data_IF_095760808981
#
_entry.id   IF_095760808981
#
_cell.length_a   1.000
_cell.length_b   1.000
_cell.length_c   1.000
_cell.angle_alpha   90.00
_cell.angle_beta   90.00
_cell.angle_gamma   90.00
#
_symmetry.space_group_name_H-M   'P 1'
#
loop_
_entity.id
_entity.type
_entity.pdbx_description
1 polymer ?
#
# COMPACT_ATOMS: atom_id res chain seq x y z
N UNK A 1 1.35 7.37 -4.97
CA UNK A 1 0.12 7.41 -4.15
C UNK A 1 0.58 8.09 -2.93
N UNK A 2 1.10 9.38 -2.56
CA UNK A 2 1.53 9.75 -1.34
C UNK A 2 -0.04 10.14 -0.42
N UNK A 3 -0.52 9.32 0.42
CA UNK A 3 -1.92 10.10 0.94
C UNK A 3 -1.18 10.77 2.02
N UNK A 4 -0.70 12.04 2.07
CA UNK A 4 -0.75 12.57 3.08
C UNK A 4 -2.03 13.14 4.90
N UNK A 5 -2.75 12.56 4.44
CA UNK A 5 -3.85 12.15 5.57
C UNK A 5 -3.83 11.36 6.72
N UNK A 6 -3.08 9.77 5.98
CA UNK A 6 -2.26 8.74 6.70
C UNK A 6 -1.33 9.29 7.69
N UNK A 7 -0.97 10.51 7.74
CA UNK A 7 -0.02 10.76 8.45
C UNK A 7 -0.56 11.61 9.63
N UNK A 8 -1.61 11.98 9.26
CA UNK A 8 -2.29 13.18 10.71
C UNK A 8 -3.33 12.31 11.55
N UNK A 9 -3.45 11.03 11.67
CA UNK A 9 -3.68 10.73 12.82
C UNK A 9 -2.64 9.38 13.55
N UNK A 10 -1.08 9.44 13.21
CA UNK A 10 -0.58 8.36 13.47
C UNK A 10 0.35 9.76 14.70
N UNK A 11 0.83 8.72 15.66
CA UNK A 11 1.43 9.29 16.49
C UNK A 11 2.70 10.20 16.20
N UNK A 12 2.98 11.23 16.91
CA UNK A 12 4.41 11.78 16.74
C UNK A 12 5.56 11.17 16.16
N UNK A 13 5.77 9.80 17.28
CA UNK A 13 6.80 8.79 17.45
C UNK A 13 7.05 8.17 16.19
N UNK A 14 5.64 7.75 15.67
CA UNK A 14 5.57 6.72 14.71
C UNK A 14 5.65 7.65 12.96
N UNK A 15 5.64 8.88 13.38
CA UNK A 15 5.48 9.86 11.82
C UNK A 15 6.95 9.44 10.96
N UNK A 16 7.81 9.46 10.86
CA UNK A 16 9.02 9.27 10.69
C UNK A 16 9.19 7.49 9.70
N UNK A 17 8.73 6.70 10.73
CA UNK A 17 8.48 4.81 10.28
C UNK A 17 7.67 5.59 9.07
N UNK A 18 6.43 5.64 9.20
CA UNK A 18 5.07 5.86 8.52
C UNK A 18 5.79 6.21 7.45
N UNK A 19 6.11 7.38 7.42
CA UNK A 19 6.72 8.35 6.29
C UNK A 19 7.48 7.54 5.51
N UNK A 20 8.40 7.07 5.41
CA UNK A 20 9.48 5.92 5.52
C UNK A 20 8.49 5.07 4.81
N UNK A 21 7.73 4.11 5.19
CA UNK A 21 6.97 2.92 4.82
C UNK A 21 6.20 3.60 3.33
N UNK A 22 5.59 4.22 3.42
CA UNK A 22 4.75 4.70 2.44
C UNK A 22 5.22 5.42 1.74
N UNK A 23 6.83 6.03 1.89
CA UNK A 23 7.44 6.06 0.39
C UNK A 23 7.45 5.20 -0.36
N UNK A 24 8.75 4.11 0.56
CA UNK A 24 8.77 2.78 0.16
C UNK A 24 7.37 2.27 -0.64
N UNK A 25 6.45 2.08 -0.33
CA UNK A 25 4.91 1.64 -1.34
C UNK A 25 4.48 2.66 -2.85
N UNK A 26 5.17 3.86 -2.43
CA UNK A 26 4.94 4.66 -3.56
C UNK A 26 5.97 5.07 -4.26
N UNK A 27 7.48 4.55 -4.16
CA UNK A 27 8.74 4.21 -4.82
C UNK A 27 8.32 2.57 -5.66
N UNK A 28 7.99 1.53 -4.96
CA UNK A 28 7.68 0.19 -5.63
C UNK A 28 6.20 0.28 -6.49
N UNK A 29 5.18 1.05 -5.84
CA UNK A 29 4.18 1.64 -6.83
C UNK A 29 4.57 2.02 -8.34
N UNK A 30 5.68 3.38 -7.98
CA UNK A 30 6.26 3.65 -9.57
C UNK A 30 7.44 3.04 -9.85
N UNK A 31 7.82 2.38 -9.71
CA UNK A 31 8.42 0.80 -10.42
C UNK A 31 7.68 0.19 -11.18
N UNK A 32 6.33 -0.16 -10.60
CA UNK A 32 5.73 -1.03 -11.70
C UNK A 32 4.74 -0.09 -12.75
N UNK A 33 4.31 0.90 -12.28
CA UNK A 33 4.00 2.04 -13.41
C UNK A 33 4.98 2.37 -14.54
N UNK A 34 6.34 2.14 -14.30
CA UNK A 34 7.82 2.61 -15.26
C UNK A 34 7.89 1.63 -15.43
N UNK A 35 7.22 0.07 -15.99
CA UNK A 35 8.06 -1.14 -15.97
C UNK A 35 7.38 -1.41 -17.25
N UNK A 36 8.67 -0.67 -18.63
CA UNK A 36 8.60 -1.24 -19.64
C UNK A 36 9.30 -2.80 -20.06
N UNK A 37 10.26 -2.61 -19.40
CA UNK A 37 10.63 -4.30 -19.58
C UNK A 37 10.45 -5.00 -18.09
N UNK A 38 9.80 -6.07 -18.42
CA UNK A 38 9.53 -6.78 -16.99
C UNK A 38 10.47 -7.31 -16.43
N UNK A 39 11.48 -7.78 -16.59
CA UNK A 39 13.05 -7.78 -16.28
C UNK A 39 13.79 -7.21 -15.75
N UNK A 40 14.05 -5.66 -16.31
CA UNK A 40 14.36 -4.63 -15.35
C UNK A 40 13.84 -4.32 -13.88
N UNK A 41 12.19 -4.41 -14.63
CA UNK A 41 11.27 -4.32 -13.06
C UNK A 41 12.22 -5.31 -11.77
N UNK A 42 11.93 -6.79 -12.42
CA UNK A 42 12.21 -7.64 -11.25
C UNK A 42 13.57 -7.73 -10.69
N UNK A 43 14.43 -7.08 -11.39
CA UNK A 43 16.10 -6.95 -10.86
C UNK A 43 15.94 -5.66 -9.61
N UNK A 44 15.11 -4.45 -10.41
CA UNK A 44 15.20 -3.98 -8.84
C UNK A 44 14.06 -3.78 -7.75
N UNK A 45 13.43 -5.06 -8.15
CA UNK A 45 12.75 -5.70 -6.92
C UNK A 45 13.09 -6.58 -6.00
N UNK A 46 14.17 -7.16 -6.58
CA UNK A 46 15.17 -7.93 -5.89
C UNK A 46 15.95 -7.33 -5.15
N UNK A 47 16.78 -6.37 -5.57
CA UNK A 47 17.47 -5.48 -5.02
C UNK A 47 16.94 -5.06 -4.16
N UNK A 48 15.63 -4.41 -4.29
CA UNK A 48 14.09 -3.99 -2.77
C UNK A 48 14.54 -5.14 -1.75
N UNK A 49 14.29 -5.88 -2.31
CA UNK A 49 13.84 -7.21 -1.26
C UNK A 49 15.27 -7.24 -0.53
N UNK A 50 16.36 -7.70 -0.95
CA UNK A 50 17.71 -7.85 -0.23
C UNK A 50 17.60 -6.88 0.81
N UNK A 51 17.14 -5.68 0.25
CA UNK A 51 17.73 -4.39 1.13
C UNK A 51 16.64 -4.14 2.44
N UNK A 52 15.42 -4.86 2.35
CA UNK A 52 14.60 -4.97 3.64
C UNK A 52 15.04 -6.55 4.28
N UNK A 53 15.39 -6.96 3.54
CA UNK A 53 16.47 -8.32 4.84
C UNK A 53 17.39 -7.34 4.99
N UNK A 54 18.24 -6.91 4.65
CA UNK A 54 19.48 -5.99 5.47
C UNK A 54 18.72 -5.36 6.33
N UNK A 55 17.61 -4.50 6.25
CA UNK A 55 17.31 -3.15 7.06
C UNK A 55 17.06 -4.45 8.53
N UNK A 56 16.29 -5.75 8.65
CA UNK A 56 16.08 -6.54 9.61
C UNK A 56 17.24 -7.02 10.24
N UNK A 57 18.07 -7.54 9.30
CA UNK A 57 19.18 -8.72 9.69
C UNK A 57 20.38 -7.51 10.36
N UNK A 58 21.32 -6.74 9.34
CA UNK A 58 22.15 -6.58 9.51
C UNK A 58 22.12 -4.86 9.46
N UNK A 59 21.20 -4.05 9.43
CA UNK A 59 21.33 -2.64 9.04
C UNK A 59 22.65 -1.79 9.00
N UNK A 60 23.88 -2.47 9.79
CA UNK A 60 24.95 -1.87 9.39
C UNK A 60 25.43 -1.57 8.61
N UNK A 61 25.09 -3.08 7.75
CA UNK A 61 25.94 -3.04 6.25
C UNK A 61 25.15 -2.51 4.99
N UNK A 62 24.11 -2.09 5.16
CA UNK A 62 23.42 -1.69 4.30
C UNK A 62 24.27 -0.41 3.02
N UNK A 63 24.51 -0.29 2.15
CA UNK A 63 24.52 0.80 0.96
C UNK A 63 24.46 2.22 1.49
N UNK A 64 25.52 3.20 1.54
CA UNK A 64 25.19 3.98 1.53
C UNK A 64 24.97 4.63 0.35
N UNK A 65 24.22 6.20 0.42
CA UNK A 65 23.55 7.13 -0.48
C UNK A 65 22.35 7.25 -1.43
N UNK A 66 21.58 6.42 -0.84
CA UNK A 66 19.92 6.33 -1.26
C UNK A 66 19.42 6.89 0.02
N UNK A 67 19.02 7.90 0.08
CA UNK A 67 17.82 8.69 1.12
C UNK A 67 16.84 7.97 1.90
N UNK A 68 16.36 7.04 1.50
CA UNK A 68 15.03 6.30 1.45
C UNK A 68 15.36 5.49 2.04
N UNK A 69 16.60 4.55 2.00
CA UNK A 69 16.94 3.31 2.59
C UNK A 69 17.36 4.07 4.17
N UNK A 70 18.73 5.21 4.32
CA UNK A 70 18.87 6.00 5.29
C UNK A 70 17.94 6.01 5.89
N UNK A 71 16.24 6.18 5.53
CA UNK A 71 15.62 6.84 6.37
C UNK A 71 14.46 5.48 6.98
N UNK A 72 14.43 4.19 6.44
CA UNK A 72 14.40 2.73 6.67
C UNK A 72 15.35 2.16 7.38
N UNK A 73 16.56 2.68 7.26
CA UNK A 73 17.32 2.16 8.56
C UNK A 73 17.27 2.77 9.65
N UNK A 74 17.03 3.78 9.59
CA UNK A 74 16.65 4.53 10.95
C UNK A 74 15.46 4.50 11.24
N UNK A 75 14.71 4.03 11.13
CA UNK A 75 13.28 3.80 11.36
C UNK A 75 12.41 2.44 11.26
N UNK A 76 13.02 1.42 10.75
CA UNK A 76 12.70 0.38 10.70
C UNK A 76 13.61 -0.78 10.82
N UNK A 77 15.10 -0.10 11.20
CA UNK A 77 16.60 -1.16 11.53
C UNK A 77 15.29 -2.21 12.78
N UNK A 78 16.22 -3.94 12.35
CA UNK A 78 15.61 -4.52 13.31
C UNK A 78 14.65 -4.89 13.35
N UNK A 79 12.93 -4.44 12.90
CA UNK A 79 11.96 -4.58 12.00
C UNK A 79 12.01 -5.62 10.62
N UNK A 80 11.29 -6.84 10.45
CA UNK A 80 10.95 -7.78 9.73
C UNK A 80 9.63 -7.14 8.88
N UNK A 81 9.51 -7.55 7.99
CA UNK A 81 7.84 -7.38 7.01
C UNK A 81 8.23 -6.62 5.83
N UNK A 82 9.16 -5.76 5.68
CA UNK A 82 9.42 -4.52 4.64
C UNK A 82 9.27 -5.71 3.28
N UNK A 83 10.33 -6.54 3.24
CA UNK A 83 10.05 -7.72 2.39
C UNK A 83 9.01 -8.10 1.78
N UNK A 84 7.61 -8.44 2.61
CA UNK A 84 6.61 -9.07 1.99
C UNK A 84 5.85 -8.06 1.44
N UNK A 85 6.55 -6.54 1.52
CA UNK A 85 5.51 -5.55 0.48
C UNK A 85 6.08 -5.70 -0.94
N UNK A 86 7.33 -6.08 -0.45
CA UNK A 86 8.33 -6.04 -2.34
C UNK A 86 7.85 -7.17 -2.18
N UNK A 87 7.64 -8.39 -2.25
CA UNK A 87 6.84 -9.62 -2.52
C UNK A 87 5.42 -9.28 -3.24
N UNK A 88 4.82 -8.65 -2.55
CA UNK A 88 3.19 -8.48 -3.21
C UNK A 88 3.59 -7.06 -4.46
N UNK A 89 4.10 -6.62 -4.32
CA UNK A 89 4.52 -6.14 -5.52
C UNK A 89 5.47 -6.61 -6.85
N UNK A 90 6.31 -7.68 -6.22
CA UNK A 90 6.66 -8.25 -7.70
C UNK A 90 5.59 -9.34 -8.14
N UNK A 91 4.80 -10.25 -7.10
CA UNK A 91 3.76 -10.43 -7.37
C UNK A 91 2.66 -10.32 -8.40
N UNK A 92 2.33 -8.50 -8.06
CA UNK A 92 1.58 -8.03 -9.07
C UNK A 92 2.33 -8.05 -10.37
N UNK A 93 3.33 -7.41 -10.20
CA UNK A 93 4.15 -7.50 -11.47
C UNK A 93 4.49 -8.74 -12.82
N UNK A 94 4.55 -9.65 -12.19
CA UNK A 94 4.55 -11.00 -12.64
C UNK A 94 3.23 -11.69 -12.91
N UNK A 95 2.11 -10.87 -12.57
CA UNK A 95 0.79 -11.58 -12.98
C UNK A 95 0.31 -11.94 -14.25
N UNK A 96 0.02 -13.22 -14.44
CA UNK A 96 -0.41 -13.71 -16.05
C UNK A 96 -1.89 -13.56 -15.78
N UNK A 97 -2.67 -13.83 -14.50
CA UNK A 97 -4.21 -14.03 -14.78
C UNK A 97 -4.80 -12.77 -14.15
N UNK A 98 -6.25 -13.08 -13.78
CA UNK A 98 -7.04 -11.99 -13.05
C UNK A 98 -6.77 -12.46 -11.51
N UNK A 99 -6.83 -13.95 -11.01
CA UNK A 99 -7.01 -14.18 -9.93
C UNK A 99 -5.27 -13.80 -9.21
N UNK A 100 -4.25 -14.04 -9.78
CA UNK A 100 -2.88 -13.65 -9.49
C UNK A 100 -3.14 -11.93 -9.23
N UNK A 101 -3.25 -11.30 -10.14
CA UNK A 101 -3.02 -9.88 -9.66
C UNK A 101 -4.32 -9.34 -8.93
N UNK A 102 -5.59 -9.96 -8.73
CA UNK A 102 -6.43 -9.80 -7.43
C UNK A 102 -5.73 -10.42 -6.10
N UNK A 103 -5.00 -11.34 -5.93
CA UNK A 103 -4.28 -11.93 -4.62
C UNK A 103 -2.96 -10.75 -4.65
N UNK A 104 -1.80 -10.74 -5.57
CA UNK A 104 -1.12 -9.22 -5.92
C UNK A 104 -1.43 -8.35 -4.71
N UNK A 105 -2.81 -7.69 -5.72
CA UNK A 105 -3.30 -6.57 -5.08
C UNK A 105 -3.70 -6.43 -3.83
N UNK A 106 -4.50 -7.41 -3.21
CA UNK A 106 -5.19 -7.55 -2.12
C UNK A 106 -3.98 -8.07 -1.04
N UNK A 107 -3.15 -8.35 -1.66
CA UNK A 107 -1.85 -8.81 -0.69
C UNK A 107 -1.02 -7.43 -0.21
N UNK A 108 -0.78 -7.05 -1.44
CA UNK A 108 0.11 -5.85 -0.93
C UNK A 108 -0.47 -4.49 -0.49
N UNK A 109 -2.04 -4.34 -0.15
CA UNK A 109 -2.24 -3.43 0.32
C UNK A 109 -2.64 -4.38 2.25
N UNK A 110 -2.84 -5.07 2.16
CA UNK A 110 -2.81 -5.78 3.10
C UNK A 110 -1.51 -5.79 4.01
N UNK A 111 -0.11 -5.98 3.25
CA UNK A 111 0.96 -5.79 3.90
C UNK A 111 1.29 -4.17 4.40
N UNK A 112 1.02 -3.49 3.61
CA UNK A 112 0.96 -2.08 3.80
C UNK A 112 0.33 -1.84 5.00
N UNK A 113 -1.15 -1.79 5.32
CA UNK A 113 -1.60 -1.85 6.41
C UNK A 113 -1.32 -2.50 7.43
N UNK A 114 -0.58 -3.87 7.98
CA UNK A 114 -0.35 -4.40 8.62
C UNK A 114 1.02 -3.54 9.10
N UNK A 115 2.02 -3.05 8.67
CA UNK A 115 3.06 -2.82 8.51
C UNK A 115 2.63 -1.11 9.15
N UNK A 116 1.46 -0.37 8.37
CA UNK A 116 0.85 0.52 9.26
C UNK A 116 0.34 0.20 10.76
N UNK A 117 0.55 -0.77 11.27
CA UNK A 117 -0.34 -0.69 12.64
C UNK A 117 -1.59 -1.23 12.62
N UNK A 118 -2.61 -1.61 11.34
CA UNK A 118 -3.80 -2.37 11.23
C UNK A 118 -3.97 -4.34 11.17
N UNK A 119 -4.40 -4.44 10.56
CA UNK A 119 -5.04 -5.78 10.31
C UNK A 119 -4.70 -6.08 8.80
N UNK A 120 -4.12 -6.96 7.98
CA UNK A 120 -4.27 -7.15 6.55
C UNK A 120 -5.57 -7.47 6.34
N UNK A 121 -6.74 -7.77 6.65
CA UNK A 121 -8.34 -7.44 6.57
C UNK A 121 -8.12 -6.18 6.16
N UNK A 122 -7.70 -5.50 6.54
CA UNK A 122 -8.48 -3.75 6.47
C UNK A 122 -7.93 -3.41 5.03
N UNK A 123 -6.68 -3.46 4.96
CA UNK A 123 -6.01 -3.31 3.38
C UNK A 123 -6.69 -3.80 2.78
N UNK A 124 -7.27 -4.89 2.43
CA UNK A 124 -7.28 -5.67 1.02
C UNK A 124 -7.98 -5.14 0.29
N UNK A 125 -9.05 -4.01 0.71
CA UNK A 125 -9.91 -3.16 -0.73
C UNK A 125 -8.81 -2.23 -1.22
N UNK A 126 -8.46 -1.40 -0.55
CA UNK A 126 -7.24 -0.21 -0.78
C UNK A 126 -6.10 -0.77 -1.71
N UNK A 127 -6.08 -2.05 -1.35
CA UNK A 127 -5.06 -2.70 -2.65
C UNK A 127 -5.10 -3.55 -3.57
N UNK A 128 -6.89 -3.45 -4.16
CA UNK A 128 -7.48 -3.51 -4.61
C UNK A 128 -7.74 -2.76 -5.56
N UNK A 129 -7.75 -1.51 -4.98
CA UNK A 129 -7.63 0.02 -6.07
C UNK A 129 -6.18 0.45 -6.17
N UNK A 130 -5.57 0.18 -5.11
CA UNK A 130 -4.05 0.36 -5.73
C UNK A 130 -3.86 -0.51 -7.32
N UNK A 131 -4.18 -1.88 -7.13
CA UNK A 131 -4.24 -2.28 -8.13
C UNK A 131 -4.68 -2.07 -9.66
N UNK A 132 -5.81 -1.53 -9.33
CA UNK A 132 -6.41 -1.22 -10.63
C UNK A 132 -5.78 0.45 -10.80
N UNK A 133 -5.17 1.12 -10.57
CA UNK A 133 -4.41 1.95 -10.52
C UNK A 133 -3.22 1.93 -11.04
N UNK A 134 -2.31 0.78 -10.71
CA UNK A 134 -1.59 0.16 -11.42
C UNK A 134 -1.28 -0.71 -12.79
N UNK A 135 -2.54 -1.14 -13.49
CA UNK A 135 -2.82 -1.89 -14.28
C UNK A 135 -3.03 -0.95 -15.42
N UNK A 136 -1.92 -1.32 -16.57
CA UNK A 136 -2.58 -0.39 -17.66
C UNK A 136 -3.96 -0.63 -18.70
N UNK A 137 -4.08 -2.07 -18.50
CA UNK A 137 -5.42 -2.96 -18.78
C UNK A 137 -7.16 -2.26 -18.57
N UNK A 138 -7.55 -1.64 -19.00
CA UNK A 138 -9.16 -1.16 -19.29
C UNK A 138 -9.72 -2.17 -18.42
N UNK A 139 -9.83 -3.41 -18.95
CA UNK A 139 -10.69 -4.56 -18.54
C UNK A 139 -9.80 -4.73 -16.89
N UNK A 140 -8.37 -5.52 -17.26
CA UNK A 140 -7.95 -5.73 -15.45
C UNK A 140 -8.77 -4.94 -14.33
N UNK A 141 -8.10 -3.90 -14.89
CA UNK A 141 -8.15 -2.11 -13.80
C UNK A 141 -10.02 -2.71 -13.11
N UNK A 142 -11.03 -2.82 -14.04
CA UNK A 142 -12.38 -3.27 -13.66
C UNK A 142 -12.50 -3.62 -12.94
N UNK A 143 -12.04 -5.40 -13.70
CA UNK A 143 -11.98 -6.62 -12.67
C UNK A 143 -12.06 -6.23 -11.23
N UNK A 144 -10.47 -5.42 -10.85
CA UNK A 144 -10.13 -5.22 -9.82
C UNK A 144 -10.96 -4.28 -9.02
N UNK A 145 -11.86 -3.03 -9.41
CA UNK A 145 -12.94 -2.57 -9.07
C UNK A 145 -13.71 -3.08 -8.69
N UNK A 146 -14.18 -4.01 -9.59
CA UNK A 146 -15.42 -4.72 -9.04
C UNK A 146 -15.33 -5.64 -8.15
N UNK A 147 -14.24 -6.34 -7.92
CA UNK A 147 -13.99 -6.93 -6.84
C UNK A 147 -13.50 -5.97 -5.40
N UNK A 148 -13.18 -5.11 -5.63
CA UNK A 148 -13.20 -3.69 -4.35
C UNK A 148 -14.67 -3.58 -3.82
N UNK A 149 -15.28 -3.55 -4.64
CA UNK A 149 -16.58 -3.03 -4.83
C UNK A 149 -17.36 -4.22 -3.67
N UNK A 150 -17.22 -5.40 -4.12
CA UNK A 150 -18.21 -6.81 -3.45
C UNK A 150 -17.44 -7.09 -2.38
N UNK A 151 -16.74 -6.39 -2.21
CA UNK A 151 -15.17 -7.17 -0.52
C UNK A 151 -16.31 -6.58 0.40
N UNK A 152 -16.98 -7.54 1.25
CA UNK A 152 -17.04 -7.00 2.30
C UNK A 152 -16.52 -6.44 3.27
N UNK A 153 -17.62 -5.28 3.92
CA UNK A 153 -17.00 -4.19 5.03
C UNK A 153 -15.74 -5.13 5.71
N UNK A 154 -14.86 -4.19 6.15
CA UNK A 154 -13.52 -5.08 7.27
C UNK A 154 -14.56 -4.05 8.73
N UNK A 155 -14.18 -5.26 9.59
CA UNK A 155 -14.86 -4.52 11.21
C UNK A 155 -13.80 -3.60 11.39
N UNK A 156 -14.14 -2.66 12.37
CA UNK A 156 -13.15 -1.51 12.85
C UNK A 156 -12.20 -2.09 13.65
N UNK A 157 -12.23 -3.25 13.87
CA UNK A 157 -10.96 -3.84 14.84
C UNK A 157 -10.35 -4.51 14.14
N UNK A 158 -10.54 -4.61 12.64
CA UNK A 158 -9.22 -4.88 11.42
C UNK A 158 -8.06 -3.37 11.61
N UNK A 159 -8.51 -2.46 11.78
CA UNK A 159 -8.07 -1.40 11.39
C UNK A 159 -6.97 -0.78 13.24
N UNK A 160 -7.09 -1.64 14.05
CA UNK A 160 -6.81 -1.91 15.43
C UNK A 160 -6.71 -0.11 15.98
N UNK A 161 -7.99 0.37 15.85
CA UNK A 161 -8.24 1.77 16.47
C UNK A 161 -7.34 3.00 15.39
N UNK A 162 -6.45 2.24 14.56
CA UNK A 162 -6.17 3.18 13.72
C UNK A 162 -7.05 4.28 12.19
N UNK A 163 -7.83 5.51 13.14
CA UNK A 163 -8.44 5.84 12.49
C UNK A 163 -8.05 6.56 10.48
N UNK A 164 -6.93 6.56 10.71
CA UNK A 164 -6.54 6.76 9.11
C UNK A 164 -6.50 5.64 8.00
N UNK A 165 -6.28 4.26 8.71
CA UNK A 165 -6.25 2.81 7.81
C UNK A 165 -7.87 3.31 7.80
N UNK A 166 -8.51 3.07 8.66
CA UNK A 166 -10.37 3.19 8.01
C UNK A 166 -10.95 3.74 6.89
N UNK A 167 -10.42 5.33 7.04
CA UNK A 167 -10.62 6.39 6.39
C UNK A 167 -10.13 5.88 5.25
N UNK A 168 -9.14 5.04 5.00
CA UNK A 168 -8.64 4.95 3.72
C UNK A 168 -9.68 3.75 2.75
N UNK A 169 -9.82 2.60 3.93
CA UNK A 169 -10.70 1.44 3.48
C UNK A 169 -11.58 2.12 2.83
N UNK A 170 -12.38 3.34 3.78
CA UNK A 170 -14.04 3.37 3.40
C UNK A 170 -13.72 4.79 2.12
N UNK A 171 -12.60 5.25 1.56
CA UNK A 171 -12.81 5.82 0.69
C UNK A 171 -12.19 5.20 -0.75
N UNK A 172 -11.88 3.86 -0.22
CA UNK A 172 -11.49 3.07 -1.25
C UNK A 172 -12.60 2.31 -2.09
N UNK A 173 -13.53 2.01 -0.82
CA UNK A 173 -15.00 1.37 -1.22
C UNK A 173 -16.04 2.95 -1.85
N UNK A 174 -15.74 3.81 -1.56
CA UNK A 174 -16.27 5.10 -2.11
C UNK A 174 -15.98 5.43 -3.74
N UNK A 175 -14.78 5.07 -4.03
CA UNK A 175 -13.65 5.04 -5.24
C UNK A 175 -14.61 3.99 -6.35
N UNK A 176 -14.38 2.53 -5.52
CA UNK A 176 -14.81 1.29 -6.34
C UNK A 176 -16.34 0.82 -6.49
N UNK A 177 -17.10 1.80 -6.05
CA UNK A 177 -18.70 2.03 -6.05
C UNK A 177 -19.15 2.35 -7.53
N UNK A 178 -18.37 3.57 -7.30
CA UNK A 178 -18.25 4.46 -8.77
C UNK A 178 -17.15 4.10 -9.97
N UNK A 179 -17.19 2.79 -9.87
CA UNK A 179 -15.93 2.37 -10.86
C UNK A 179 -14.47 3.23 -11.19
N UNK A 180 -14.18 3.27 -10.24
CA UNK A 180 -12.67 4.50 -10.04
C UNK A 180 -12.68 5.81 -10.66
N UNK A 181 -14.33 6.44 -10.35
CA UNK A 181 -14.30 7.79 -10.76
C UNK A 181 -14.11 8.30 -9.73
N UNK A 182 -13.62 9.83 -9.60
CA UNK A 182 -13.32 10.63 -8.97
C UNK A 182 -14.18 11.60 -8.57
N UNK A 183 -14.94 11.70 -7.29
CA UNK A 183 -15.27 12.80 -6.79
C UNK A 183 -15.04 13.61 -5.75
N UNK A 184 -14.57 14.74 -6.03
CA UNK A 184 -13.44 15.39 -5.10
C UNK A 184 -14.74 15.94 -3.71
N UNK A 185 -15.52 16.11 -4.49
CA UNK A 185 -16.75 16.78 -2.88
C UNK A 185 -17.04 16.20 -1.94
N UNK A 186 -17.76 14.81 -2.91
CA UNK A 186 -18.62 13.72 -2.08
C UNK A 186 -17.65 12.93 -0.76
N UNK A 187 -15.96 12.78 -1.66
CA UNK A 187 -15.13 12.01 -0.92
C UNK A 187 -14.53 12.97 0.48
N UNK A 188 -14.27 14.31 0.16
CA UNK A 188 -13.98 14.94 1.29
C UNK A 188 -14.79 14.80 1.97
N UNK A 189 -15.96 14.96 1.84
CA UNK A 189 -17.17 14.95 2.85
C UNK A 189 -16.88 13.65 3.46
N UNK A 190 -17.00 12.48 2.88
CA UNK A 190 -16.81 11.25 3.89
C UNK A 190 -15.76 11.37 4.78
N UNK A 191 -14.54 12.05 3.80
CA UNK A 191 -13.22 12.34 4.70
C UNK A 191 -13.59 12.50 6.11
N UNK A 192 -13.80 13.83 6.06
CA UNK A 192 -14.43 14.99 7.07
C UNK A 192 -15.20 14.48 8.53
N UNK A 193 -16.45 13.48 7.81
CA UNK A 193 -17.52 12.94 8.69
C UNK A 193 -16.72 11.90 9.49
N UNK A 194 -15.66 10.91 8.69
CA UNK A 194 -14.91 9.86 9.63
C UNK A 194 -14.05 10.70 10.48
N UNK A 195 -13.34 11.78 10.01
CA UNK A 195 -12.49 12.30 10.82
C UNK A 195 -13.17 12.93 12.26
N UNK A 196 -14.13 13.42 11.78
CA UNK A 196 -15.03 14.20 13.06
C UNK A 196 -15.53 12.86 14.05
N UNK A 197 -16.36 11.99 13.74
CA UNK A 197 -17.37 11.34 14.03
C UNK A 197 -17.43 9.61 14.32
N UNK A 198 -15.87 9.36 13.61
CA UNK A 198 -15.34 8.10 13.19
C UNK A 198 -16.33 7.30 12.43
N UNK A 199 -17.32 7.44 11.45
CA UNK A 199 -18.62 6.84 10.90
C UNK A 199 -18.55 7.92 9.46
#
# INVERSE_FOLDING_TARGET
>A
MRDPRVLVSVPHARRAAMAALWELAARLTKLLLDAREPLIAQIKLAWWRDMAAMIASDPAALPKGEPLLAELQATWAGQGGLDALVDAAEAMLVAEDDAERRAASASFGGQLFRLSGGEVAGGKRWGLLWGAGVEDGEREARNLLGHAKILAAPSRRDFAGNRSLLMLDRWAAAIASHGGERNMRSEGLLLLRIGLFGR
#
